data_IF_125613423100
#
_entry.id   IF_125613423100
#
_cell.length_a   1.000
_cell.length_b   1.000
_cell.length_c   1.000
_cell.angle_alpha   90.00
_cell.angle_beta   90.00
_cell.angle_gamma   90.00
#
_symmetry.space_group_name_H-M   'P 1'
#
loop_
_entity.id
_entity.type
_entity.pdbx_description
1 polymer ?
#
# COMPACT_ATOMS: atom_id res chain seq x y z
N UNK A 1 12.19 -30.19 -7.97
CA UNK A 1 11.38 -30.70 -8.86
C UNK A 1 9.73 -29.45 -9.13
N UNK A 2 9.81 -28.54 -9.51
CA UNK A 2 9.00 -27.79 -10.21
C UNK A 2 7.70 -28.60 -10.75
N UNK A 3 6.60 -28.45 -10.09
CA UNK A 3 5.51 -29.40 -10.30
C UNK A 3 4.70 -28.23 -11.14
N UNK A 4 4.78 -28.76 -12.62
CA UNK A 4 3.81 -27.47 -13.52
C UNK A 4 2.91 -27.48 -13.05
N UNK A 5 1.97 -27.06 -12.09
CA UNK A 5 0.46 -27.18 -12.30
C UNK A 5 0.12 -26.86 -13.48
N UNK A 6 -0.71 -27.99 -14.26
CA UNK A 6 -1.49 -27.50 -15.44
C UNK A 6 -2.72 -26.72 -14.78
N UNK A 7 -3.00 -25.58 -15.50
CA UNK A 7 -4.10 -24.88 -15.15
C UNK A 7 -4.69 -25.23 -16.48
N UNK A 8 -6.34 -25.25 -16.41
CA UNK A 8 -7.33 -25.62 -16.76
C UNK A 8 -6.87 -24.20 -17.62
N UNK A 9 -7.92 -24.07 -19.55
CA UNK A 9 -7.49 -23.47 -20.35
C UNK A 9 -8.51 -22.31 -20.01
N UNK A 10 -8.52 -20.80 -20.09
CA UNK A 10 -8.99 -19.77 -19.52
C UNK A 10 -10.25 -19.64 -20.52
N UNK A 11 -11.38 -19.78 -19.65
CA UNK A 11 -13.01 -19.06 -20.59
C UNK A 11 -12.66 -18.33 -21.04
N UNK A 12 -13.47 -18.21 -22.32
CA UNK A 12 -13.76 -17.19 -23.50
C UNK A 12 -14.75 -15.84 -23.22
N UNK A 13 -15.50 -16.25 -22.22
CA UNK A 13 -16.83 -15.38 -21.72
C UNK A 13 -16.77 -15.20 -20.52
N UNK A 14 -17.62 -13.93 -20.20
CA UNK A 14 -18.06 -14.03 -19.05
C UNK A 14 -19.00 -15.04 -18.00
N UNK A 15 -19.11 -14.79 -16.68
CA UNK A 15 -20.00 -15.77 -15.91
C UNK A 15 -21.01 -15.08 -15.39
N UNK A 16 -21.97 -16.02 -15.05
CA UNK A 16 -23.15 -15.90 -14.02
C UNK A 16 -22.95 -15.97 -12.69
N UNK A 17 -22.67 -15.06 -12.05
CA UNK A 17 -22.84 -15.01 -11.08
C UNK A 17 -23.78 -14.46 -9.67
N UNK A 18 -24.04 -15.16 -8.66
CA UNK A 18 -24.92 -14.45 -7.65
C UNK A 18 -24.25 -14.15 -6.25
N UNK A 19 -23.87 -13.05 -6.38
CA UNK A 19 -23.50 -11.91 -4.69
C UNK A 19 -24.28 -11.56 -3.59
N UNK A 20 -25.28 -12.73 -3.72
CA UNK A 20 -26.59 -12.54 -2.57
C UNK A 20 -26.10 -12.63 -1.29
N UNK A 21 -25.64 -14.18 -1.86
CA UNK A 21 -24.49 -14.89 -1.04
C UNK A 21 -22.94 -14.76 -0.30
N UNK A 22 -22.90 -13.60 -0.56
CA UNK A 22 -21.43 -13.49 -0.69
C UNK A 22 -21.68 -11.94 0.39
N UNK A 23 -20.31 -11.57 1.03
CA UNK A 23 -20.18 -10.77 1.99
C UNK A 23 -19.45 -9.51 1.19
N UNK A 24 -20.15 -8.20 1.41
CA UNK A 24 -19.43 -7.12 0.88
C UNK A 24 -18.26 -6.61 1.33
N UNK A 25 -17.20 -6.61 0.79
CA UNK A 25 -16.11 -5.68 1.50
C UNK A 25 -15.50 -4.38 0.28
N UNK A 26 -15.54 -3.42 1.23
CA UNK A 26 -15.17 -2.03 0.46
C UNK A 26 -13.72 -1.37 0.68
N UNK A 27 -12.70 -2.44 1.14
CA UNK A 27 -11.42 -2.04 1.55
C UNK A 27 -10.69 -2.03 0.33
N UNK A 28 -10.71 -2.36 -1.05
CA UNK A 28 -10.41 -1.70 -2.22
C UNK A 28 -10.78 -0.51 -3.04
N UNK A 29 -12.49 -0.83 -2.47
CA UNK A 29 -12.96 0.35 -3.25
C UNK A 29 -12.17 1.87 -2.05
N UNK A 30 -12.34 1.85 -0.87
CA UNK A 30 -11.73 2.82 0.12
C UNK A 30 -10.42 3.17 -0.66
N UNK A 31 -9.20 2.03 -0.91
CA UNK A 31 -8.36 2.25 -1.92
C UNK A 31 -8.12 2.64 -3.04
N UNK A 32 -9.13 2.52 -3.94
CA UNK A 32 -9.17 3.13 -5.24
C UNK A 32 -9.55 4.52 -4.64
N UNK A 33 -10.65 4.71 -4.23
CA UNK A 33 -11.60 6.44 -4.03
C UNK A 33 -10.65 7.27 -3.74
N UNK A 34 -9.61 6.75 -2.11
CA UNK A 34 -8.35 7.95 -1.97
C UNK A 34 -7.21 7.94 -2.85
N UNK A 35 -6.88 6.89 -3.95
CA UNK A 35 -5.85 7.07 -4.64
C UNK A 35 -6.19 8.20 -6.07
N UNK A 36 -5.43 9.34 -6.41
CA UNK A 36 -5.54 9.84 -7.43
C UNK A 36 -4.61 9.41 -8.58
N UNK A 37 -4.68 10.01 -9.93
CA UNK A 37 -4.18 8.95 -11.30
C UNK A 37 -2.62 8.42 -11.31
N UNK A 38 -2.06 9.58 -10.22
CA UNK A 38 -0.81 9.20 -10.58
C UNK A 38 0.21 8.22 -9.65
N UNK A 39 -1.10 7.93 -8.61
CA UNK A 39 -1.25 6.81 -7.54
C UNK A 39 -1.65 5.38 -8.04
N UNK A 40 -2.28 5.56 -9.28
CA UNK A 40 -2.96 4.09 -10.05
C UNK A 40 -2.12 3.56 -11.13
N UNK A 41 -1.48 2.11 -11.34
CA UNK A 41 -0.33 1.79 -11.96
C UNK A 41 -1.74 1.05 -12.82
N UNK A 42 -0.72 0.86 -14.16
CA UNK A 42 -2.03 -0.14 -15.36
C UNK A 42 -0.82 -1.96 -15.38
N UNK A 43 0.32 -2.04 -14.62
CA UNK A 43 0.96 -2.90 -14.37
C UNK A 43 1.89 -3.11 -13.46
N UNK A 44 1.98 -4.50 -13.27
CA UNK A 44 2.85 -4.65 -12.22
C UNK A 44 4.27 -4.38 -12.35
N UNK A 45 4.84 -4.26 -13.50
CA UNK A 45 5.97 -3.67 -14.24
C UNK A 45 6.52 -2.08 -13.68
N UNK A 46 5.01 -1.07 -14.19
CA UNK A 46 4.97 0.06 -13.98
C UNK A 46 5.18 0.55 -12.34
N UNK A 47 4.48 -0.10 -11.74
CA UNK A 47 4.07 -0.28 -10.48
C UNK A 47 5.49 -0.01 -9.50
N UNK A 48 6.38 -1.20 -9.99
CA UNK A 48 7.78 -2.12 -9.50
C UNK A 48 8.85 -0.92 -9.84
N UNK A 49 8.29 -0.58 -10.66
CA UNK A 49 9.62 0.58 -11.71
C UNK A 49 9.34 2.20 -10.85
N UNK A 50 8.00 2.26 -10.63
CA UNK A 50 8.02 3.64 -9.42
C UNK A 50 8.22 3.47 -8.24
N UNK A 51 8.05 2.08 -7.68
CA UNK A 51 8.45 2.17 -6.13
C UNK A 51 9.89 2.21 -5.95
N UNK A 52 11.05 1.30 -7.21
CA UNK A 52 12.31 1.40 -6.94
C UNK A 52 12.71 2.02 -7.54
N UNK A 53 12.47 3.34 -8.57
CA UNK A 53 13.01 4.48 -8.04
C UNK A 53 13.05 5.33 -6.97
N UNK A 54 11.87 5.07 -6.29
CA UNK A 54 11.81 5.54 -5.14
C UNK A 54 12.64 5.12 -3.97
N UNK A 55 12.64 4.07 -4.35
CA UNK A 55 13.72 3.14 -3.02
C UNK A 55 15.49 3.17 -3.53
N UNK A 56 16.08 4.41 -4.65
CA UNK A 56 16.87 4.16 -5.18
C UNK A 56 17.33 5.66 -4.72
N UNK A 57 16.45 6.29 -4.65
CA UNK A 57 16.44 7.89 -3.76
C UNK A 57 16.37 7.85 -2.30
N UNK A 58 16.12 7.02 -1.75
CA UNK A 58 16.03 6.77 -0.39
C UNK A 58 17.18 6.36 0.70
N UNK A 59 17.37 7.20 1.74
CA UNK A 59 18.54 7.07 2.31
C UNK A 59 17.85 6.44 3.89
N UNK A 60 18.64 4.93 4.45
CA UNK A 60 18.31 4.62 5.58
C UNK A 60 18.77 5.12 6.83
N UNK A 61 19.18 5.37 8.01
CA UNK A 61 19.72 5.75 8.76
C UNK A 61 19.49 4.98 10.44
N UNK A 62 20.25 4.70 11.27
CA UNK A 62 19.66 4.36 12.34
C UNK A 62 20.75 5.21 13.44
N UNK A 63 20.29 5.90 14.10
CA UNK A 63 20.88 7.32 15.27
C UNK A 63 20.39 7.11 16.20
N UNK A 64 21.19 7.80 17.06
CA UNK A 64 20.31 8.21 18.18
C UNK A 64 19.74 9.40 18.51
N UNK A 65 18.75 8.77 19.41
CA UNK A 65 17.43 10.18 18.97
C UNK A 65 18.02 11.71 19.61
N UNK A 66 18.61 11.16 20.77
CA UNK A 66 19.84 12.45 21.24
C UNK A 66 20.45 13.41 20.46
N UNK A 67 21.22 12.68 19.79
CA UNK A 67 21.97 13.56 18.32
C UNK A 67 21.20 13.46 17.79
N UNK A 68 19.87 13.53 17.35
CA UNK A 68 18.93 14.38 16.01
C UNK A 68 19.20 16.03 16.90
N UNK A 69 19.23 17.00 15.82
CA UNK A 69 18.84 18.44 16.62
C UNK A 69 17.72 18.63 15.41
N UNK A 70 17.33 19.59 16.00
CA UNK A 70 15.83 20.21 15.45
C UNK A 70 15.85 21.62 15.22
N UNK A 71 15.36 22.23 14.24
CA UNK A 71 16.45 23.68 14.00
C UNK A 71 14.89 24.29 13.21
N UNK A 72 14.51 25.55 14.15
CA UNK A 72 13.79 26.11 13.29
C UNK A 72 14.29 27.46 12.73
N UNK A 73 13.94 27.51 11.56
CA UNK A 73 14.05 29.13 10.44
C UNK A 73 13.79 30.30 11.14
N UNK A 74 14.71 31.14 11.20
CA UNK A 74 14.53 32.42 12.25
C UNK A 74 13.92 33.11 11.10
N UNK A 75 14.38 33.43 9.93
CA UNK A 75 13.28 33.87 8.85
C UNK A 75 11.97 33.32 8.54
N UNK A 76 11.40 32.41 8.76
CA UNK A 76 10.15 31.66 8.93
C UNK A 76 9.88 30.80 9.51
N UNK A 77 8.67 31.50 10.29
CA UNK A 77 8.38 30.79 11.62
C UNK A 77 7.07 29.34 11.31
N UNK A 78 7.11 29.35 9.97
CA UNK A 78 6.87 27.92 9.44
C UNK A 78 7.66 26.53 9.30
N UNK A 79 8.56 26.77 9.23
CA UNK A 79 10.05 26.27 9.02
C UNK A 79 10.35 25.37 9.81
N UNK A 80 10.74 24.36 9.85
CA UNK A 80 11.73 23.43 10.76
C UNK A 80 12.16 22.37 9.78
N UNK A 81 13.55 22.15 10.43
CA UNK A 81 14.17 21.33 9.47
C UNK A 81 15.29 20.19 11.02
N UNK A 82 15.78 18.84 10.49
CA UNK A 82 15.76 18.03 11.47
C UNK A 82 17.63 17.95 10.43
N UNK A 83 18.46 18.16 11.68
CA UNK A 83 20.05 17.58 11.02
C UNK A 83 19.95 16.23 11.94
N UNK A 84 19.95 15.03 11.03
CA UNK A 84 20.60 13.71 11.75
C UNK A 84 21.80 13.88 11.55
N UNK A 85 22.42 12.98 12.44
CA UNK A 85 23.98 12.58 12.41
C UNK A 85 24.36 12.09 11.08
N UNK A 86 25.46 12.21 10.21
CA UNK A 86 25.90 12.03 9.30
C UNK A 86 25.26 12.26 7.89
N UNK A 87 24.23 12.80 8.19
CA UNK A 87 23.19 13.61 7.04
C UNK A 87 23.65 14.70 6.27
N UNK A 88 23.98 14.99 4.75
CA UNK A 88 25.21 16.11 4.67
C UNK A 88 23.94 17.73 4.53
N UNK A 89 22.89 17.36 4.97
CA UNK A 89 21.42 18.14 4.78
C UNK A 89 20.64 18.21 5.93
N UNK A 90 20.27 19.49 5.83
CA UNK A 90 19.06 19.50 7.02
C UNK A 90 17.33 19.14 5.66
N UNK A 91 17.15 17.96 6.81
CA UNK A 91 16.02 17.13 6.38
C UNK A 91 14.64 18.31 6.62
N UNK A 92 13.49 18.48 5.93
CA UNK A 92 12.65 18.80 5.97
C UNK A 92 11.40 17.46 6.58
N UNK A 93 10.80 17.68 7.62
CA UNK A 93 9.65 16.47 8.34
C UNK A 93 8.38 16.63 7.00
N UNK A 94 8.09 15.64 6.16
CA UNK A 94 6.73 15.71 5.86
C UNK A 94 5.51 15.35 7.25
N UNK A 95 4.66 15.91 6.43
CA UNK A 95 3.35 16.15 8.01
C UNK A 95 3.16 14.49 8.87
N UNK A 96 3.70 13.21 7.88
CA UNK A 96 3.57 12.11 8.86
C UNK A 96 4.51 11.46 9.23
N UNK A 97 5.91 12.13 8.32
CA UNK A 97 7.34 12.11 9.94
C UNK A 97 7.30 13.20 11.13
N UNK A 98 6.54 14.16 10.54
CA UNK A 98 6.79 14.96 11.97
C UNK A 98 5.73 14.84 13.23
N UNK A 99 4.56 13.96 12.41
CA UNK A 99 3.33 13.28 13.70
C UNK A 99 4.40 11.85 13.97
N UNK A 100 5.20 11.04 13.52
CA UNK A 100 6.17 10.12 14.50
C UNK A 100 7.17 10.43 15.19
N UNK A 101 7.55 12.00 14.90
CA UNK A 101 8.64 12.92 15.87
C UNK A 101 8.15 12.95 16.87
N UNK A 102 6.57 13.51 16.81
CA UNK A 102 6.23 13.81 18.10
C UNK A 102 5.43 12.54 18.52
N UNK A 103 4.94 11.09 17.87
CA UNK A 103 4.36 10.29 18.40
C UNK A 103 6.11 9.59 19.54
N UNK A 104 7.11 9.31 18.85
CA UNK A 104 8.01 9.18 19.55
C UNK A 104 8.84 9.84 21.02
N UNK A 105 8.78 11.16 20.73
CA UNK A 105 8.76 11.88 21.94
C UNK A 105 7.65 11.85 22.93
N UNK A 106 6.32 11.69 23.13
CA UNK A 106 5.42 11.43 23.20
C UNK A 106 4.34 12.92 23.68
N UNK A 107 4.67 13.42 22.34
CA UNK A 107 3.92 15.08 22.49
C UNK A 107 2.93 15.10 21.19
N UNK A 108 1.71 15.52 21.87
CA UNK A 108 0.59 15.49 20.41
C UNK A 108 0.74 16.21 19.29
N UNK A 109 0.39 15.59 18.10
CA UNK A 109 0.63 15.98 17.07
C UNK A 109 -0.13 17.12 17.07
N UNK A 110 -0.82 16.65 17.10
CA UNK A 110 -2.48 17.82 16.80
C UNK A 110 -1.85 19.14 16.90
N UNK A 111 -1.45 19.20 18.49
CA UNK A 111 -1.17 20.49 19.32
C UNK A 111 0.22 21.10 18.82
N UNK A 112 1.12 20.19 18.28
CA UNK A 112 2.58 20.34 17.99
C UNK A 112 2.62 20.99 16.65
N UNK A 113 1.36 20.95 15.68
CA UNK A 113 1.00 21.22 14.32
C UNK A 113 0.44 22.92 14.42
N UNK A 114 0.24 23.24 16.02
CA UNK A 114 -0.62 24.57 15.82
C UNK A 114 0.44 25.52 16.55
N UNK A 115 1.46 25.13 16.69
CA UNK A 115 2.74 26.13 17.43
C UNK A 115 3.62 26.51 16.48
N UNK A 116 4.22 27.86 16.65
CA UNK A 116 5.02 28.02 15.62
C UNK A 116 6.18 27.79 15.69
N UNK A 117 6.72 27.00 14.34
CA UNK A 117 8.59 26.41 13.74
C UNK A 117 9.21 26.61 15.31
N UNK A 118 9.82 27.61 16.11
CA UNK A 118 10.39 27.66 16.97
C UNK A 118 9.75 26.89 18.08
N UNK A 119 8.65 26.95 18.92
CA UNK A 119 8.51 26.51 19.73
C UNK A 119 8.10 25.15 19.32
N UNK A 120 7.40 24.80 18.41
CA UNK A 120 7.51 23.30 17.98
C UNK A 120 8.76 22.54 18.25
N UNK A 121 9.88 23.04 17.25
CA UNK A 121 11.36 22.75 17.58
C UNK A 121 11.99 22.37 18.79
N UNK A 122 11.83 23.63 19.63
CA UNK A 122 12.43 23.57 21.01
C UNK A 122 11.26 22.44 21.97
N UNK A 123 10.00 22.04 22.07
CA UNK A 123 9.54 21.02 22.48
C UNK A 123 9.82 19.80 21.88
N UNK A 124 10.49 19.52 20.60
CA UNK A 124 11.33 17.94 19.94
C UNK A 124 12.12 17.86 20.50
N UNK A 125 13.16 19.12 20.12
CA UNK A 125 14.14 19.12 20.98
C UNK A 125 14.70 18.16 22.68
N UNK A 126 13.90 19.08 23.37
CA UNK A 126 13.55 18.58 24.68
C UNK A 126 13.27 17.29 24.65
N UNK A 127 11.93 16.83 23.83
CA UNK A 127 11.69 15.39 24.09
C UNK A 127 12.78 14.47 23.77
N UNK A 128 13.44 14.67 22.07
CA UNK A 128 14.55 14.22 21.64
C UNK A 128 15.49 13.61 22.48
N UNK A 129 16.25 14.75 23.20
CA UNK A 129 17.37 14.80 24.85
C UNK A 129 16.60 13.31 26.01
N UNK A 130 15.19 14.12 26.10
CA UNK A 130 14.68 13.65 27.78
C UNK A 130 14.42 11.95 27.61
N UNK A 131 14.25 11.36 26.00
CA UNK A 131 14.16 10.52 25.32
C UNK A 131 15.40 9.17 25.74
N UNK A 132 14.96 7.84 26.47
CA UNK A 132 16.20 7.58 26.84
C UNK A 132 16.87 7.09 25.51
N UNK A 133 18.36 6.92 25.66
CA UNK A 133 19.07 6.58 24.14
C UNK A 133 18.41 5.94 23.23
N UNK A 134 17.51 5.86 22.72
CA UNK A 134 16.72 5.01 21.67
C UNK A 134 17.23 5.57 20.25
N UNK A 135 17.76 3.82 20.02
CA UNK A 135 18.30 4.24 18.31
C UNK A 135 16.65 4.36 17.42
N UNK A 136 16.73 5.45 16.47
CA UNK A 136 15.68 6.06 15.95
C UNK A 136 16.21 5.58 14.13
N UNK A 137 15.06 5.01 13.49
CA UNK A 137 15.55 4.74 11.88
C UNK A 137 15.07 5.52 11.19
N UNK A 138 15.73 6.52 10.92
CA UNK A 138 15.25 7.64 9.33
C UNK A 138 14.92 7.00 8.30
N UNK A 139 13.94 7.50 7.49
CA UNK A 139 14.22 7.49 5.87
C UNK A 139 13.54 8.76 5.44
N UNK A 140 15.23 9.17 4.92
CA UNK A 140 15.09 10.55 4.06
C UNK A 140 14.87 9.99 2.37
N UNK A 141 14.10 10.90 1.53
CA UNK A 141 14.09 11.15 0.14
C UNK A 141 14.45 11.60 -0.43
N UNK A 142 15.34 11.58 -1.62
CA UNK A 142 15.51 13.15 -2.43
C UNK A 142 14.71 13.31 -3.20
N UNK A 143 13.78 14.04 -3.34
CA UNK A 143 13.15 13.97 -4.60
C UNK A 143 12.96 16.29 -5.33
N UNK A 144 14.10 16.68 -5.28
CA UNK A 144 14.95 17.52 -5.57
C UNK A 144 14.58 18.56 -4.00
N UNK A 145 14.07 18.15 -2.93
CA UNK A 145 14.61 18.54 -1.72
C UNK A 145 14.77 17.27 -0.97
N UNK A 146 15.83 17.12 0.18
CA UNK A 146 15.55 16.00 0.70
C UNK A 146 15.01 16.37 1.98
N UNK A 147 13.62 15.26 2.36
CA UNK A 147 12.50 15.32 3.13
C UNK A 147 13.38 14.08 3.65
N UNK A 148 12.32 14.23 5.08
CA UNK A 148 12.53 12.95 6.10
C UNK A 148 11.11 12.72 5.90
N UNK A 149 11.32 11.36 5.40
CA UNK A 149 10.37 10.55 5.10
C UNK A 149 9.38 9.48 6.52
N UNK A 150 9.98 9.03 6.66
CA UNK A 150 9.69 8.66 8.40
C UNK A 150 10.73 8.67 9.59
N UNK A 151 9.89 8.61 10.68
CA UNK A 151 10.57 8.18 11.98
C UNK A 151 10.15 7.16 12.55
N UNK A 152 11.14 6.02 12.99
CA UNK A 152 10.87 4.79 13.66
C UNK A 152 11.57 4.60 14.34
N UNK A 153 11.06 3.43 15.29
CA UNK A 153 11.99 2.76 16.24
C UNK A 153 12.50 1.59 15.18
N UNK A 154 14.20 1.42 16.64
CA UNK A 154 14.08 1.05 15.91
C UNK A 154 14.50 -0.88 15.72
N UNK A 155 13.21 -1.55 16.46
CA UNK A 155 12.39 -2.67 16.21
C UNK A 155 11.89 -2.54 15.09
N UNK A 156 11.58 -1.81 14.54
CA UNK A 156 11.10 -1.65 12.57
C UNK A 156 11.58 -2.24 11.89
N UNK A 157 11.32 -3.11 11.60
CA UNK A 157 11.60 -4.05 9.98
C UNK A 157 11.10 -3.09 9.13
N UNK A 158 12.11 -2.85 8.15
CA UNK A 158 11.88 -1.97 6.73
C UNK A 158 11.73 -3.37 5.94
N UNK A 159 10.21 -3.58 5.29
CA UNK A 159 10.22 -4.33 3.94
C UNK A 159 9.95 -2.93 2.79
N UNK A 160 10.92 -3.02 1.66
CA UNK A 160 10.86 -2.37 0.85
C UNK A 160 9.75 -2.71 0.03
N UNK A 161 8.65 -1.93 -0.70
CA UNK A 161 7.76 -2.00 -1.91
C UNK A 161 8.05 -2.45 -2.90
N UNK A 162 8.80 -2.10 -3.46
CA UNK A 162 9.61 -2.71 -4.80
C UNK A 162 9.92 -4.21 -3.95
N UNK A 163 10.47 -5.31 -2.84
CA UNK A 163 10.61 -6.31 -2.82
C UNK A 163 9.56 -6.98 -2.66
N UNK A 164 8.33 -6.24 -1.98
CA UNK A 164 6.78 -6.95 -2.17
C UNK A 164 6.72 -7.18 -3.77
N UNK A 165 6.18 -5.83 -4.12
CA UNK A 165 5.98 -5.88 -5.44
C UNK A 165 6.86 -7.00 -6.57
N UNK A 166 8.18 -6.97 -6.53
CA UNK A 166 8.99 -8.07 -7.23
C UNK A 166 8.40 -9.56 -6.79
N UNK A 167 8.22 -9.90 -5.13
CA UNK A 167 7.70 -11.06 -4.75
C UNK A 167 6.48 -11.98 -5.77
N UNK A 168 5.28 -10.47 -5.94
CA UNK A 168 4.18 -10.73 -6.25
C UNK A 168 4.46 -11.20 -7.73
N UNK A 169 5.08 -10.12 -8.71
CA UNK A 169 5.72 -10.18 -10.03
C UNK A 169 6.36 -11.71 -10.26
N UNK A 170 7.09 -12.42 -9.46
CA UNK A 170 7.29 -13.90 -9.38
C UNK A 170 6.08 -15.15 -9.53
N UNK A 171 5.02 -14.56 -9.58
CA UNK A 171 3.77 -15.43 -9.45
C UNK A 171 2.70 -15.17 -10.27
N UNK A 172 2.48 -13.63 -10.51
CA UNK A 172 1.72 -12.77 -11.54
C UNK A 172 2.05 -12.21 -12.57
N UNK A 173 3.49 -12.10 -12.94
CA UNK A 173 3.62 -11.71 -14.05
C UNK A 173 3.90 -10.06 -13.74
N UNK A 174 3.00 -9.83 -15.01
CA UNK A 174 2.79 -7.94 -15.00
C UNK A 174 1.57 -7.95 -14.34
N UNK A 175 0.59 -8.47 -14.05
CA UNK A 175 -0.46 -8.53 -13.59
C UNK A 175 -1.51 -8.54 -14.45
N UNK A 176 -1.55 -8.50 -16.06
CA UNK A 176 -2.37 -8.02 -17.35
C UNK A 176 -2.56 -9.33 -17.44
N UNK A 177 -2.91 -10.72 -17.28
CA UNK A 177 -3.24 -11.66 -17.83
C UNK A 177 -2.19 -12.34 -18.87
N UNK A 178 -0.98 -12.13 -18.34
CA UNK A 178 -0.23 -12.80 -18.73
C UNK A 178 0.07 -14.26 -17.87
N UNK A 179 -0.23 -14.06 -16.55
CA UNK A 179 -0.65 -15.17 -15.97
C UNK A 179 -1.86 -15.46 -15.32
N UNK A 180 -2.43 -16.37 -14.63
CA UNK A 180 -3.75 -17.05 -14.34
C UNK A 180 -4.23 -15.41 -13.38
N UNK A 181 -2.72 -14.68 -12.64
CA UNK A 181 -3.02 -13.78 -11.46
C UNK A 181 -3.48 -12.03 -12.51
N UNK A 182 -4.24 -11.75 -12.58
CA UNK A 182 -4.50 -10.25 -13.15
C UNK A 182 -5.54 -9.39 -12.43
N UNK A 183 -5.43 -8.00 -12.79
CA UNK A 183 -6.22 -6.78 -12.13
C UNK A 183 -7.57 -7.64 -12.47
N UNK A 184 -8.37 -7.30 -11.62
CA UNK A 184 -9.71 -8.52 -11.97
C UNK A 184 -10.74 -7.68 -13.34
N UNK A 185 -11.73 -8.27 -13.54
CA UNK A 185 -12.61 -8.06 -14.26
C UNK A 185 -13.81 -6.82 -13.64
N UNK A 186 -14.91 -6.83 -14.29
CA UNK A 186 -15.85 -6.26 -13.67
C UNK A 186 -17.53 -7.02 -13.64
N UNK A 187 -17.90 -6.77 -12.68
CA UNK A 187 -19.43 -6.98 -12.79
C UNK A 187 -20.34 -6.08 -13.75
N UNK A 188 -21.03 -6.55 -14.73
CA UNK A 188 -22.28 -6.31 -15.10
C UNK A 188 -23.85 -5.94 -14.71
N UNK A 189 -23.80 -5.35 -13.86
CA UNK A 189 -25.36 -5.12 -12.88
C UNK A 189 -26.49 -5.46 -13.49
N UNK A 190 -26.62 -5.49 -14.55
CA UNK A 190 -28.06 -5.44 -15.70
C UNK A 190 -27.99 -6.82 -16.32
N UNK A 191 -26.97 -7.68 -16.44
CA UNK A 191 -26.73 -9.27 -16.12
C UNK A 191 -26.31 -9.87 -15.20
N UNK A 192 -26.06 -9.56 -13.87
CA UNK A 192 -25.13 -10.33 -12.99
C UNK A 192 -24.54 -11.46 -14.02
N UNK A 193 -23.50 -10.78 -14.80
CA UNK A 193 -22.44 -11.49 -15.17
C UNK A 193 -20.79 -10.94 -14.81
N UNK A 194 -20.04 -11.56 -14.15
CA UNK A 194 -18.51 -11.20 -14.23
C UNK A 194 -17.75 -11.26 -15.65
N UNK A 195 -17.77 -9.85 -15.61
CA UNK A 195 -16.90 -10.51 -16.85
C UNK A 195 -14.83 -9.88 -16.75
N UNK A 196 -14.41 -11.18 -16.97
CA UNK A 196 -13.30 -11.33 -17.11
C UNK A 196 -12.54 -10.20 -17.67
N UNK A 197 -12.42 -10.16 -18.57
CA UNK A 197 -12.30 -9.39 -20.33
C UNK A 197 -12.30 -8.14 -20.19
N UNK A 198 -12.06 -7.12 -19.01
CA UNK A 198 -11.93 -5.45 -18.58
C UNK A 198 -10.66 -5.36 -19.23
N UNK A 199 -10.84 -4.04 -19.82
CA UNK A 199 -9.18 -3.46 -20.04
C UNK A 199 -8.93 -2.67 -18.51
N UNK A 200 -7.25 -2.67 -18.66
CA UNK A 200 -6.63 -2.11 -17.12
C UNK A 200 -6.60 -0.59 -17.94
N UNK A 201 -7.25 0.51 -17.25
CA UNK A 201 -7.26 1.74 -17.09
C UNK A 201 -6.86 2.39 -15.53
N UNK A 202 -6.79 3.73 -15.30
CA UNK A 202 -7.04 4.49 -13.99
C UNK A 202 -8.30 4.20 -13.48
N UNK A 203 -9.54 3.87 -14.01
CA UNK A 203 -10.45 3.44 -14.10
C UNK A 203 -10.57 2.30 -12.94
N UNK A 204 -10.01 1.29 -13.84
CA UNK A 204 -10.37 -0.08 -13.58
C UNK A 204 -9.28 -1.22 -12.90
N UNK A 205 -7.54 -0.15 -12.78
CA UNK A 205 -7.04 -0.87 -12.10
C UNK A 205 -7.02 -1.27 -10.55
N UNK A 206 -6.36 -1.57 -10.00
CA UNK A 206 -6.27 -2.70 -8.49
C UNK A 206 -5.05 -2.62 -8.28
N UNK A 207 -3.47 -1.92 -8.96
CA UNK A 207 -2.45 -1.39 -8.37
C UNK A 207 -2.34 -0.03 -7.97
N UNK A 208 -1.79 0.14 -6.87
CA UNK A 208 -1.80 1.47 -6.33
C UNK A 208 -0.54 1.87 -5.25
N UNK A 209 0.05 2.73 -5.15
CA UNK A 209 1.45 3.27 -4.66
C UNK A 209 1.05 4.92 -4.46
N UNK A 210 1.94 5.03 -3.15
CA UNK A 210 1.70 6.05 -2.70
C UNK A 210 2.94 6.50 -2.21
N UNK A 211 3.27 7.65 -1.73
CA UNK A 211 4.90 8.30 -0.72
C UNK A 211 4.66 7.61 0.50
N UNK A 212 3.14 6.50 0.80
CA UNK A 212 3.12 6.62 2.41
C UNK A 212 3.00 5.18 1.84
N UNK A 213 2.90 4.19 1.36
CA UNK A 213 2.31 2.65 1.43
C UNK A 213 2.04 2.23 -0.07
N UNK A 214 1.65 0.81 -0.62
CA UNK A 214 1.47 -0.16 -1.75
C UNK A 214 0.15 -0.89 -1.40
N UNK A 215 -0.48 -1.26 -2.77
CA UNK A 215 -1.96 -1.55 -2.40
C UNK A 215 -1.56 -2.87 -3.89
N UNK A 216 -2.07 -3.88 -3.74
CA UNK A 216 -2.21 -4.71 -4.97
C UNK A 216 -3.55 -5.59 -4.69
N UNK A 217 -4.66 -5.46 -5.38
CA UNK A 217 -5.27 -6.65 -5.52
C UNK A 217 -5.15 -7.61 -7.02
N UNK A 218 -5.25 -8.62 -7.18
CA UNK A 218 -5.10 -9.39 -8.23
C UNK A 218 -6.30 -10.66 -8.30
N UNK A 219 -6.56 -11.36 -9.23
CA UNK A 219 -7.92 -12.72 -9.17
C UNK A 219 -7.42 -13.58 -10.34
N UNK A 220 -7.42 -14.63 -10.24
CA UNK A 220 -7.50 -15.94 -10.90
C UNK A 220 -9.42 -15.79 -11.71
N UNK A 221 -10.01 -14.74 -12.38
CA UNK A 221 -11.08 -14.62 -12.49
C UNK A 221 -11.74 -15.31 -13.89
N UNK A 222 -10.55 -15.84 -14.51
CA UNK A 222 -10.79 -16.59 -16.44
C UNK A 222 -10.83 -18.56 -15.75
N UNK A 223 -10.60 -18.77 -14.08
CA UNK A 223 -10.56 -20.11 -14.20
C UNK A 223 -11.24 -20.35 -12.69
N UNK A 224 -12.76 -20.35 -12.99
CA UNK A 224 -13.73 -20.29 -11.95
C UNK A 224 -13.99 -22.04 -11.45
N UNK A 225 -13.96 -21.75 -9.91
CA UNK A 225 -14.18 -22.98 -9.11
C UNK A 225 -16.02 -23.05 -8.82
N UNK A 226 -16.28 -24.24 -9.73
CA UNK A 226 -17.72 -24.43 -9.50
C UNK A 226 -17.95 -25.22 -7.51
N UNK A 227 -18.51 -24.40 -6.78
CA UNK A 227 -18.88 -25.19 -5.47
C UNK A 227 -20.12 -25.06 -5.24
N UNK A 228 -21.23 -25.88 -5.88
CA UNK A 228 -22.81 -26.32 -5.42
C UNK A 228 -23.54 -25.89 -6.77
N UNK A 229 -24.85 -25.56 -6.44
CA UNK A 229 -25.53 -25.34 -6.95
C UNK A 229 -26.46 -24.54 -6.55
N UNK A 230 -26.92 -23.43 -7.55
CA UNK A 230 -27.82 -22.28 -7.07
C UNK A 230 -29.62 -22.99 -7.15
N UNK A 231 -30.14 -21.93 -6.38
CA UNK A 231 -31.59 -22.85 -6.41
C UNK A 231 -32.08 -22.93 -7.54
N UNK A 232 -31.44 -22.49 -8.59
CA UNK A 232 -32.20 -22.32 -10.39
C UNK A 232 -31.57 -23.27 -11.18
N UNK A 233 -30.65 -24.11 -10.52
CA UNK A 233 -29.80 -25.27 -10.88
C UNK A 233 -28.45 -25.00 -11.16
N UNK A 234 -28.04 -23.32 -11.73
CA UNK A 234 -26.85 -22.97 -12.09
C UNK A 234 -25.79 -23.69 -11.31
N UNK A 235 -24.48 -23.65 -11.71
CA UNK A 235 -23.76 -23.89 -10.77
C UNK A 235 -23.48 -22.46 -10.19
N UNK A 236 -22.62 -22.58 -8.75
CA UNK A 236 -22.54 -21.67 -7.79
C UNK A 236 -20.89 -21.50 -7.80
N UNK A 237 -20.53 -20.14 -8.57
CA UNK A 237 -19.18 -19.79 -9.00
C UNK A 237 -18.71 -19.29 -8.23
N UNK A 238 -16.95 -19.25 -7.65
CA UNK A 238 -16.23 -18.29 -7.41
C UNK A 238 -14.76 -18.48 -8.09
N UNK A 239 -14.03 -17.50 -7.67
CA UNK A 239 -12.56 -16.79 -8.79
C UNK A 239 -11.72 -16.32 -7.22
N UNK A 240 -10.43 -16.89 -7.56
CA UNK A 240 -9.64 -17.12 -6.38
C UNK A 240 -9.22 -15.69 -6.68
N UNK A 241 -8.76 -14.80 -5.30
CA UNK A 241 -8.46 -13.62 -5.44
C UNK A 241 -7.65 -13.45 -4.09
N UNK A 242 -6.04 -12.74 -3.85
CA UNK A 242 -5.88 -12.08 -3.27
C UNK A 242 -5.42 -10.71 -2.92
N UNK A 243 -5.64 -10.00 -2.04
CA UNK A 243 -4.79 -7.90 -1.82
C UNK A 243 -3.80 -8.48 -1.21
N UNK A 244 -2.60 -7.82 -1.26
CA UNK A 244 -1.46 -7.57 -0.40
C UNK A 244 -1.16 -5.94 -0.36
N UNK A 245 -0.48 -5.41 0.83
CA UNK A 245 -0.36 -4.38 0.74
C UNK A 245 1.21 -4.30 1.48
N UNK A 246 1.95 -2.88 1.66
CA UNK A 246 2.74 -2.46 2.58
C UNK A 246 3.21 -1.27 2.75
N UNK A 247 3.86 -0.45 3.75
CA UNK A 247 4.39 0.97 3.85
C UNK A 247 5.89 0.83 4.55
N UNK A 248 6.75 0.75 3.61
CA UNK A 248 7.75 1.58 4.06
C UNK A 248 8.27 2.68 5.31
N UNK A 249 7.22 3.47 5.40
CA UNK A 249 7.80 4.45 6.46
C UNK A 249 6.69 3.87 7.32
N UNK A 250 6.03 3.19 7.85
CA UNK A 250 5.38 2.78 8.95
C UNK A 250 3.85 2.79 8.84
N UNK A 251 3.13 3.29 7.97
CA UNK A 251 1.81 3.41 8.01
C UNK A 251 0.62 2.01 7.83
N UNK A 252 1.68 1.50 7.30
CA UNK A 252 0.29 -0.18 7.67
C UNK A 252 1.72 -1.10 7.90
N UNK A 253 1.40 -2.79 8.59
CA UNK A 253 1.70 -3.42 8.54
C UNK A 253 1.93 -4.47 7.29
N UNK A 254 2.99 -4.72 6.76
CA UNK A 254 2.68 -6.04 5.48
C UNK A 254 1.82 -6.73 6.21
N UNK A 255 1.30 -7.10 4.87
CA UNK A 255 -0.20 -8.24 4.92
C UNK A 255 -0.63 -8.47 3.68
N UNK A 256 -1.10 -9.78 3.45
CA UNK A 256 -1.80 -10.54 2.26
C UNK A 256 -3.17 -10.95 3.08
N UNK A 257 -3.51 -10.87 2.26
CA UNK A 257 -5.29 -11.25 2.64
C UNK A 257 -5.87 -12.17 1.16
N UNK A 258 -6.41 -13.70 1.62
CA UNK A 258 -6.79 -14.35 0.33
C UNK A 258 -8.51 -14.59 0.80
N UNK A 259 -8.69 -14.79 -0.28
CA UNK A 259 -10.32 -15.43 -0.43
C UNK A 259 -11.28 -15.55 -1.72
N UNK A 260 -11.91 -16.25 -1.70
CA UNK A 260 -13.14 -16.52 -2.93
C UNK A 260 -13.94 -15.21 -3.20
N UNK A 261 -13.17 -14.58 -4.35
CA UNK A 261 -14.58 -13.94 -5.00
C UNK A 261 -15.59 -14.07 -5.66
N UNK A 262 -16.69 -13.65 -5.73
CA UNK A 262 -17.87 -13.51 -6.23
C UNK A 262 -17.77 -12.95 -7.50
N UNK A 263 -17.68 -11.49 -7.50
CA UNK A 263 -17.94 -10.75 -8.22
C UNK A 263 -17.18 -9.09 -7.69
N UNK A 264 -16.66 -8.35 -8.78
CA UNK A 264 -16.04 -6.51 -8.25
C UNK A 264 -16.89 -5.67 -8.80
N UNK A 265 -17.23 -5.17 -8.34
CA UNK A 265 -17.89 -3.97 -9.28
C UNK A 265 -16.68 -2.73 -9.44
N UNK A 266 -17.52 -1.79 -10.35
CA UNK A 266 -17.03 -0.59 -10.93
C UNK A 266 -16.47 0.20 -10.23
N UNK A 267 -17.21 0.40 -8.76
CA UNK A 267 -16.54 1.06 -7.22
C UNK A 267 -15.41 0.27 -6.58
N UNK A 268 -14.78 -0.51 -7.24
CA UNK A 268 -13.99 -1.77 -6.41
C UNK A 268 -14.26 -2.29 -5.24
N UNK A 269 -15.59 -2.49 -4.99
CA UNK A 269 -16.27 -3.24 -3.72
C UNK A 269 -16.68 -4.67 -4.32
N UNK A 270 -16.07 -5.48 -3.49
CA UNK A 270 -16.21 -7.06 -3.71
C UNK A 270 -17.08 -7.69 -2.87
N UNK A 271 -17.82 -8.42 -3.82
CA UNK A 271 -18.12 -9.81 -2.98
C UNK A 271 -17.53 -11.24 -2.71
N UNK A 272 -17.48 -11.43 -1.53
CA UNK A 272 -16.67 -12.76 -1.36
C UNK A 272 -17.38 -13.80 -0.18
N UNK A 273 -16.88 -15.19 -0.12
CA UNK A 273 -17.89 -15.67 0.30
C UNK A 273 -17.10 -16.14 1.78
N UNK A 274 -16.14 -15.90 2.05
CA UNK A 274 -15.18 -15.78 3.44
C UNK A 274 -13.71 -15.09 3.16
N UNK A 275 -13.41 -14.07 4.28
CA UNK A 275 -12.11 -13.29 4.28
C UNK A 275 -11.05 -14.21 5.05
N UNK A 276 -10.26 -15.52 4.35
CA UNK A 276 -9.00 -15.21 5.13
C UNK A 276 -8.10 -14.40 5.78
N UNK A 277 -8.15 -13.65 6.34
CA UNK A 277 -7.30 -12.82 6.83
C UNK A 277 -6.29 -13.73 7.50
N UNK A 278 -5.27 -13.64 6.81
CA UNK A 278 -3.93 -13.28 7.18
C UNK A 278 -3.02 -12.60 7.49
N UNK A 279 -3.15 -12.06 8.55
CA UNK A 279 -2.32 -10.96 9.23
C UNK A 279 -1.44 -10.74 9.65
#
# INVERSE_FOLDING_TARGET
MNTVISYPPPASSGFKVDISRGERISRVSSEWFSRPDDERYLSLSDLHRAVGVRTERARARTVEAAEIRVEASRDNAERLSLIVPGGREPLAPTHWSYGQLCGLVGAPASYMRQLPAPLAAINLQHGLLNHNAEMVKTLEMDDGRVELRAVTGPEYGRIWDRDLIAAIMNIAGNGTGDTIWKVPGLLDWSTMTHNPFVDITKDTTTLYASDRDVFVFLCDDTHPIEAGRLANGEPDLYFRGFYAWNSEVGSKTLGIASFYLRAVCANRNLWVRRVGAIN
#
